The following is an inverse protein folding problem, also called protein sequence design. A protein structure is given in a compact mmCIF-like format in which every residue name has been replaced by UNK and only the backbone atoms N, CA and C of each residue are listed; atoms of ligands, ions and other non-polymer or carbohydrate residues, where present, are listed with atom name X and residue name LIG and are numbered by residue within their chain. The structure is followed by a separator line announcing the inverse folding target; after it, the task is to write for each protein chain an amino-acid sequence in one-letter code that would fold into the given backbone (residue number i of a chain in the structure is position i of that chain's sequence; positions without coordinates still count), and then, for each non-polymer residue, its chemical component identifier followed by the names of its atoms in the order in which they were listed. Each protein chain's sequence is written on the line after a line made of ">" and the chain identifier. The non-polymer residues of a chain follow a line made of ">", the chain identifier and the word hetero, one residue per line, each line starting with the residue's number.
data_IF_109204885035
#
_entry.id   IF_109204885035
#
_cell.length_a   1.000
_cell.length_b   1.000
_cell.length_c   1.000
_cell.angle_alpha   90.00
_cell.angle_beta   90.00
_cell.angle_gamma   90.00
#
_symmetry.space_group_name_H-M   'P 1'
#
loop_
_entity.id
_entity.type
_entity.pdbx_description
1 polymer ?
#
# COMPACT_ATOMS: atom_id res chain seq x y z
N UNK A 1 -19.97 23.77 0.18
CA UNK A 1 -19.99 22.44 -0.58
C UNK A 1 -18.75 21.91 0.27
N UNK A 2 -18.94 20.70 1.05
CA UNK A 2 -18.04 20.01 1.54
C UNK A 2 -17.40 19.19 0.50
N UNK A 3 -15.81 19.69 0.43
CA UNK A 3 -14.94 18.74 -0.16
C UNK A 3 -14.81 17.24 0.30
N UNK A 4 -15.35 16.92 -0.33
CA UNK A 4 -15.05 15.01 -0.28
C UNK A 4 -14.01 14.75 -1.46
N UNK A 5 -12.58 15.52 -0.87
CA UNK A 5 -11.18 14.94 -1.77
C UNK A 5 -11.81 13.07 -0.82
N UNK A 6 -12.10 12.51 -1.63
CA UNK A 6 -11.81 10.64 -1.48
C UNK A 6 -10.42 10.22 -1.57
N UNK A 7 -9.83 10.81 -0.44
CA UNK A 7 -8.55 10.64 -0.24
C UNK A 7 -7.72 9.10 -0.55
N UNK A 8 -7.95 9.06 -1.46
CA UNK A 8 -8.54 7.71 -2.34
C UNK A 8 -6.80 6.82 -1.77
N UNK A 9 -6.68 6.32 -0.57
CA UNK A 9 -5.64 5.55 -0.19
C UNK A 9 -5.37 3.98 -0.50
N UNK A 10 -4.85 3.62 -1.04
CA UNK A 10 -4.53 2.36 -1.80
C UNK A 10 -3.14 1.66 -0.91
N UNK A 11 -3.90 0.29 -0.29
CA UNK A 11 -3.27 -0.63 0.63
C UNK A 11 -1.66 -1.28 -0.69
N UNK A 12 -1.19 -1.52 0.31
CA UNK A 12 0.37 -2.16 -0.45
C UNK A 12 0.67 -3.29 0.38
N UNK A 13 0.97 -4.45 -0.15
CA UNK A 13 1.85 -5.36 0.79
C UNK A 13 2.89 -5.94 0.19
N UNK A 14 4.28 -6.06 1.03
CA UNK A 14 5.73 -7.26 0.42
C UNK A 14 5.98 -8.28 1.60
N UNK A 15 6.43 -9.00 1.25
CA UNK A 15 7.46 -10.03 2.23
C UNK A 15 8.80 -9.57 1.94
N UNK A 16 9.50 -9.04 2.76
CA UNK A 16 10.85 -8.08 2.28
C UNK A 16 11.98 -9.75 2.25
N UNK A 17 12.53 -9.99 0.93
CA UNK A 17 13.46 -10.90 0.87
C UNK A 17 14.69 -10.50 1.46
N UNK A 18 15.22 -9.46 1.98
CA UNK A 18 15.97 -9.54 3.10
C UNK A 18 15.94 -10.02 4.29
N UNK A 19 15.13 -9.60 4.76
CA UNK A 19 14.84 -10.04 6.55
C UNK A 19 13.51 -10.56 6.82
N UNK A 20 13.24 -11.22 5.75
CA UNK A 20 11.39 -12.07 5.91
C UNK A 20 10.67 -10.76 6.66
N UNK A 21 10.74 -9.80 6.76
CA UNK A 21 9.26 -9.24 7.85
C UNK A 21 8.38 -9.03 6.41
N UNK A 22 7.12 -9.11 6.80
CA UNK A 22 5.97 -8.66 5.93
C UNK A 22 5.89 -7.11 6.04
N UNK A 23 5.33 -6.47 5.32
CA UNK A 23 5.35 -5.02 4.96
C UNK A 23 3.66 -5.24 4.49
N UNK A 24 3.22 -4.10 5.30
CA UNK A 24 2.08 -3.40 4.90
C UNK A 24 1.94 -2.01 5.05
N UNK A 25 1.69 -1.09 4.05
CA UNK A 25 1.71 0.41 3.94
C UNK A 25 0.45 0.65 3.32
N UNK A 26 -0.15 1.93 3.90
CA UNK A 26 -1.15 2.55 3.03
C UNK A 26 -0.73 3.92 2.73
N UNK A 27 -1.20 4.43 0.86
CA UNK A 27 -0.17 5.23 0.50
C UNK A 27 -1.49 6.21 -0.03
N UNK A 28 -1.25 7.78 -0.47
CA UNK A 28 -2.08 7.96 -1.43
C UNK A 28 -2.05 7.57 -2.86
N UNK A 29 -3.11 7.59 -3.47
CA UNK A 29 -3.27 6.72 -4.96
C UNK A 29 -2.22 7.44 -5.48
N UNK A 30 -1.72 6.57 -6.32
CA UNK A 30 -0.37 7.51 -7.51
C UNK A 30 0.97 7.30 -6.82
N UNK A 31 0.93 7.31 -5.39
CA UNK A 31 2.29 6.91 -4.60
C UNK A 31 2.27 5.58 -4.65
N UNK A 32 4.00 4.80 -4.75
CA UNK A 32 4.52 3.57 -4.73
C UNK A 32 5.16 3.58 -2.93
N UNK A 33 4.93 2.86 -1.94
CA UNK A 33 6.06 2.62 -1.18
C UNK A 33 7.21 1.36 -1.68
N UNK A 34 8.53 1.94 -1.27
CA UNK A 34 9.55 1.43 -1.95
C UNK A 34 10.43 0.37 -0.78
N UNK A 35 10.40 1.37 0.55
CA UNK A 35 11.26 0.78 1.59
C UNK A 35 10.67 -0.46 2.66
N UNK A 36 11.24 -1.06 2.85
CA UNK A 36 10.92 -1.83 4.27
C UNK A 36 10.90 -0.99 5.25
N UNK A 37 10.16 -1.50 6.25
CA UNK A 37 10.55 -0.43 7.33
C UNK A 37 11.47 -1.45 8.70
N UNK A 38 11.59 -2.37 8.35
CA UNK A 38 12.40 -2.61 9.25
C UNK A 38 13.58 -2.85 8.68
N UNK A 39 14.46 -3.24 7.85
CA UNK A 39 15.96 -3.08 7.11
C UNK A 39 16.09 -2.32 6.71
N UNK A 40 15.30 -1.82 5.96
CA UNK A 40 15.63 0.14 4.60
C UNK A 40 16.02 -0.37 3.54
N UNK A 41 15.96 -1.37 3.62
CA UNK A 41 16.28 -2.01 1.77
C UNK A 41 15.02 -1.74 0.89
N UNK A 42 15.66 -1.28 -0.10
CA UNK A 42 14.70 -1.56 -1.04
C UNK A 42 13.72 -2.23 -2.11
N UNK A 43 12.36 -2.59 -1.49
CA UNK A 43 11.70 -3.36 -1.66
C UNK A 43 10.68 -3.23 -2.86
N UNK A 44 10.14 -4.05 -3.37
CA UNK A 44 8.58 -3.79 -4.27
C UNK A 44 7.60 -4.38 -3.46
N UNK A 45 6.72 -4.03 -3.48
CA UNK A 45 5.40 -3.74 -2.91
C UNK A 45 4.40 -4.10 -4.15
N UNK A 46 3.33 -5.09 -3.70
CA UNK A 46 2.29 -5.54 -4.48
C UNK A 46 0.81 -4.75 -3.95
N UNK A 47 0.55 -4.33 -5.11
CA UNK A 47 -1.17 -3.51 -4.32
C UNK A 47 -2.49 -4.62 -4.10
N UNK A 48 -2.44 -3.93 -2.97
CA UNK A 48 -3.75 -4.92 -2.51
C UNK A 48 -4.76 -4.57 -3.49
N UNK A 49 -5.44 -5.05 -4.16
CA UNK A 49 -6.51 -4.74 -4.85
C UNK A 49 -7.81 -5.13 -3.92
N UNK A 50 -7.99 -3.36 -3.67
CA UNK A 50 -9.45 -3.25 -2.65
C UNK A 50 -10.40 -3.82 -3.59
N UNK A 51 -11.50 -5.27 -3.36
CA UNK A 51 -12.74 -5.14 -3.70
C UNK A 51 -13.57 -4.20 -3.43
N UNK A 52 -13.41 -3.47 -4.54
CA UNK A 52 -15.06 -2.68 -4.53
C UNK A 52 -16.18 -3.78 -5.28
N UNK A 53 -16.36 -4.33 -4.18
CA UNK A 53 -17.70 -5.11 -4.64
C UNK A 53 -18.93 -3.93 -4.60
N UNK A 54 -19.56 -3.81 -6.10
CA UNK A 54 -20.45 -3.33 -6.27
C UNK A 54 -21.40 -3.93 -5.21
N UNK A 55 -22.26 -3.68 -3.74
CA UNK A 55 -23.46 -4.24 -3.39
C UNK A 55 -24.57 -3.47 -4.25
N UNK A 56 -25.05 -4.92 -4.98
CA UNK A 56 -26.05 -4.58 -6.20
C UNK A 56 -27.42 -3.61 -5.06
#
# INVERSE_FOLDING_TARGET
>A
MKNNTSDSRVKYFCKCPYCGFDNEAEVKKGLKPKICCMCTKEVEYEKLEQQSTPVK
#
